data_IF_427735820769
#
_entry.id   IF_427735820769
#
_cell.length_a   1.000
_cell.length_b   1.000
_cell.length_c   1.000
_cell.angle_alpha   90.00
_cell.angle_beta   90.00
_cell.angle_gamma   90.00
#
_symmetry.space_group_name_H-M   'P 1'
#
loop_
_entity.id
_entity.type
_entity.pdbx_description
1 polymer ?
#
# COMPACT_ATOMS: atom_id res chain seq x y z
N UNK A 1 3.14 15.99 28.89
CA UNK A 1 4.23 14.49 28.72
C UNK A 1 4.66 14.99 27.48
N UNK A 2 5.69 15.65 27.97
CA UNK A 2 6.57 16.49 26.63
C UNK A 2 8.47 16.22 27.21
N UNK A 3 8.50 15.51 28.45
CA UNK A 3 10.05 15.34 28.33
C UNK A 3 10.48 14.31 28.21
N UNK A 4 10.14 13.37 26.85
CA UNK A 4 10.89 12.91 26.61
C UNK A 4 11.57 12.73 25.54
N UNK A 5 11.05 14.31 24.81
CA UNK A 5 12.11 14.74 23.48
C UNK A 5 13.56 15.70 24.16
N UNK A 6 13.50 15.97 25.50
CA UNK A 6 14.97 16.13 25.88
C UNK A 6 16.01 15.02 26.09
N UNK A 7 15.58 14.04 25.56
CA UNK A 7 16.41 12.71 25.54
C UNK A 7 17.14 12.41 23.72
N UNK A 8 16.95 13.39 22.82
CA UNK A 8 17.13 13.56 21.81
C UNK A 8 18.69 12.64 21.15
N UNK A 9 19.70 13.42 21.91
CA UNK A 9 21.16 13.15 21.80
C UNK A 9 21.52 11.63 22.79
N UNK A 10 20.43 11.18 23.42
CA UNK A 10 21.49 10.11 24.10
C UNK A 10 20.97 8.67 23.27
N UNK A 11 22.00 8.32 23.10
CA UNK A 11 22.13 6.79 22.66
C UNK A 11 21.83 5.61 23.35
N UNK A 12 21.50 5.80 24.44
CA UNK A 12 21.15 4.49 25.34
C UNK A 12 19.60 5.15 25.52
N UNK A 13 18.75 5.96 25.56
CA UNK A 13 18.04 6.09 25.50
C UNK A 13 16.75 6.33 23.92
N UNK A 14 17.36 6.11 22.59
CA UNK A 14 16.68 6.42 21.63
C UNK A 14 15.88 4.96 21.17
N UNK A 15 16.30 3.93 21.82
CA UNK A 15 14.97 3.35 21.79
C UNK A 15 13.26 3.57 22.27
N UNK A 16 13.54 3.94 23.67
CA UNK A 16 12.35 4.31 24.09
C UNK A 16 11.91 6.15 23.28
N UNK A 17 12.91 6.87 22.53
CA UNK A 17 12.68 8.10 21.75
C UNK A 17 11.86 7.30 20.43
N UNK A 18 12.21 6.50 20.23
CA UNK A 18 11.65 5.38 18.80
C UNK A 18 9.91 5.27 19.10
N UNK A 19 9.93 4.50 20.00
CA UNK A 19 8.63 4.24 20.55
C UNK A 19 7.91 4.82 21.10
N UNK A 20 8.03 6.18 21.69
CA UNK A 20 7.14 7.33 22.29
C UNK A 20 6.96 8.55 20.98
N UNK A 21 7.88 8.50 20.18
CA UNK A 21 7.65 9.41 18.67
C UNK A 21 6.46 7.90 18.08
N UNK A 22 6.53 7.08 17.83
CA UNK A 22 5.36 5.82 16.96
C UNK A 22 4.42 6.24 17.58
N UNK A 23 4.10 5.96 18.87
CA UNK A 23 3.20 6.18 19.74
C UNK A 23 2.53 7.42 19.24
N UNK A 24 2.73 8.67 20.01
CA UNK A 24 2.28 10.14 19.09
C UNK A 24 1.94 10.11 18.19
N UNK A 25 2.57 9.63 17.02
CA UNK A 25 2.36 9.69 15.74
C UNK A 25 0.53 8.70 15.27
N UNK A 26 0.90 7.06 15.85
CA UNK A 26 -0.29 6.77 15.90
C UNK A 26 -1.74 7.39 16.65
N UNK A 27 -1.27 8.34 17.82
CA UNK A 27 -2.42 8.62 18.40
C UNK A 27 -2.76 10.54 17.68
N UNK A 28 -2.43 10.42 16.31
CA UNK A 28 -2.27 11.70 15.48
C UNK A 28 -1.72 12.86 16.07
N UNK A 29 -0.47 12.78 16.12
CA UNK A 29 0.18 13.91 16.41
C UNK A 29 1.02 13.97 15.15
N UNK A 30 1.14 15.03 14.87
CA UNK A 30 1.81 15.73 13.29
C UNK A 30 3.06 16.77 13.99
N UNK A 31 3.77 16.46 15.04
CA UNK A 31 4.79 17.57 15.15
C UNK A 31 6.17 17.05 14.87
N UNK A 32 6.08 17.71 13.79
CA UNK A 32 7.89 18.12 12.70
C UNK A 32 8.82 16.74 13.25
N UNK A 33 8.76 17.14 14.53
CA UNK A 33 9.98 16.43 15.36
C UNK A 33 10.12 14.92 15.60
N UNK A 34 8.56 14.52 14.87
CA UNK A 34 8.28 12.96 14.96
C UNK A 34 8.84 12.62 13.72
N UNK A 35 8.23 13.08 12.48
CA UNK A 35 8.77 12.91 11.40
C UNK A 35 10.31 12.33 11.52
N UNK A 36 11.28 13.39 11.50
CA UNK A 36 12.75 13.08 12.20
C UNK A 36 13.20 11.90 12.52
N UNK A 37 12.13 11.33 13.63
CA UNK A 37 12.40 10.63 14.50
C UNK A 37 12.36 9.34 13.52
N UNK A 38 11.35 8.88 13.15
CA UNK A 38 10.76 7.53 12.06
C UNK A 38 11.87 7.87 11.17
N UNK A 39 12.46 9.06 10.11
CA UNK A 39 13.09 8.60 9.32
C UNK A 39 14.69 7.93 10.01
N UNK A 40 14.58 8.28 11.12
CA UNK A 40 16.10 7.70 11.83
C UNK A 40 16.00 6.20 12.48
N UNK A 41 14.50 5.88 12.51
CA UNK A 41 13.94 4.55 12.72
C UNK A 41 14.20 3.77 11.54
N UNK A 42 13.92 4.29 10.51
CA UNK A 42 14.66 3.60 8.88
C UNK A 42 15.86 3.38 8.55
N UNK A 43 16.73 4.18 8.94
CA UNK A 43 18.42 4.58 8.47
C UNK A 43 19.14 3.41 9.61
N UNK A 44 18.73 3.09 11.25
CA UNK A 44 19.30 2.48 11.90
C UNK A 44 18.76 1.20 12.64
N UNK A 45 17.75 0.52 12.01
CA UNK A 45 16.99 -0.78 12.89
C UNK A 45 16.92 -1.77 12.13
N UNK A 46 17.04 -2.81 12.66
CA UNK A 46 17.18 -4.36 12.28
C UNK A 46 15.32 -4.58 11.26
N UNK A 47 15.28 -4.80 10.08
CA UNK A 47 13.96 -5.63 9.60
C UNK A 47 13.04 -6.01 10.67
N UNK A 48 13.35 -6.31 11.21
CA UNK A 48 12.14 -7.01 12.55
C UNK A 48 11.15 -5.69 13.05
N UNK A 49 11.89 -5.10 13.84
CA UNK A 49 11.44 -3.83 14.41
C UNK A 49 11.01 -3.05 13.61
N UNK A 50 11.09 -2.58 12.62
CA UNK A 50 10.60 -1.57 11.19
C UNK A 50 9.28 -2.00 10.79
N UNK A 51 9.40 -4.23 10.66
CA UNK A 51 7.98 -4.54 10.16
C UNK A 51 6.67 -4.41 11.12
N UNK A 52 7.15 -4.27 12.57
CA UNK A 52 5.81 -4.09 13.78
C UNK A 52 5.20 -2.49 13.88
N UNK A 53 6.52 -2.33 13.77
CA UNK A 53 6.13 -0.42 13.63
C UNK A 53 5.21 -0.16 12.69
N UNK A 54 5.76 -0.65 11.21
CA UNK A 54 4.82 -0.50 10.15
C UNK A 54 3.34 -1.01 10.43
N UNK A 55 3.22 -2.28 10.45
CA UNK A 55 1.68 -3.23 11.08
C UNK A 55 1.14 -1.89 12.02
N UNK A 56 1.64 -1.33 13.13
CA UNK A 56 0.89 -0.94 13.81
C UNK A 56 0.53 0.50 13.39
N UNK A 57 1.35 1.52 12.70
CA UNK A 57 0.78 2.92 11.95
C UNK A 57 -0.25 2.20 11.02
N UNK A 58 -0.19 0.97 10.44
CA UNK A 58 -1.28 0.81 9.64
C UNK A 58 -2.41 0.81 9.55
N UNK A 59 -2.33 0.20 10.97
CA UNK A 59 -3.67 -0.16 11.92
C UNK A 59 -3.99 0.93 12.78
N UNK A 60 -3.62 1.64 13.30
CA UNK A 60 -4.03 2.73 14.03
C UNK A 60 -4.88 3.48 12.99
N UNK A 61 -6.16 3.97 13.78
CA UNK A 61 -7.75 4.79 13.79
C UNK A 61 -7.10 5.97 13.35
N UNK A 62 -6.45 6.57 14.03
CA UNK A 62 -5.85 8.10 14.47
C UNK A 62 -4.83 8.85 13.94
N UNK A 63 -3.87 7.78 12.83
CA UNK A 63 -3.00 8.71 12.29
C UNK A 63 -3.11 9.62 11.38
N UNK A 64 -2.41 10.20 10.96
CA UNK A 64 -2.52 11.60 10.03
C UNK A 64 -1.95 11.28 8.47
N UNK A 65 -3.26 11.40 7.87
CA UNK A 65 -2.70 10.78 6.50
C UNK A 65 -1.61 11.57 6.10
N UNK A 66 -1.11 12.88 5.93
CA UNK A 66 -0.05 13.45 5.40
C UNK A 66 1.27 12.88 6.23
N UNK A 67 1.20 12.74 7.20
CA UNK A 67 2.27 11.40 7.69
C UNK A 67 2.23 10.14 7.75
N UNK A 68 1.27 9.62 7.65
CA UNK A 68 1.23 8.00 6.67
C UNK A 68 1.72 8.31 5.58
N UNK A 69 1.47 9.45 4.52
CA UNK A 69 1.92 9.54 3.51
C UNK A 69 3.62 9.41 3.04
N UNK A 70 3.89 10.46 4.21
CA UNK A 70 5.65 10.55 4.13
C UNK A 70 6.65 9.32 4.85
N UNK A 71 5.91 8.52 5.51
CA UNK A 71 6.06 7.29 5.91
C UNK A 71 6.35 6.39 4.52
N UNK A 72 4.79 5.72 4.03
CA UNK A 72 5.33 5.68 2.37
C UNK A 72 5.81 5.68 1.60
N UNK A 73 5.95 6.73 1.10
CA UNK A 73 6.91 7.50 0.46
C UNK A 73 8.69 6.71 1.02
N UNK A 74 8.57 6.90 1.95
CA UNK A 74 9.66 6.15 2.00
C UNK A 74 10.03 4.87 2.14
N UNK A 75 9.64 4.42 3.06
CA UNK A 75 9.31 2.75 2.62
C UNK A 75 9.34 2.29 1.19
N UNK A 76 8.77 3.10 0.34
CA UNK A 76 8.66 2.77 -1.21
C UNK A 76 9.91 3.11 -1.67
N UNK A 77 10.56 4.13 -1.19
CA UNK A 77 12.67 4.20 -1.74
C UNK A 77 13.37 3.52 -1.64
N UNK A 78 13.55 2.03 -0.52
CA UNK A 78 13.86 1.28 -0.51
C UNK A 78 13.02 -0.43 -0.55
N UNK A 79 13.82 -0.79 -1.71
CA UNK A 79 12.70 -1.85 -2.59
C UNK A 79 13.04 -3.10 -1.24
N UNK A 80 14.22 -3.01 -0.08
CA UNK A 80 14.43 -4.09 0.79
C UNK A 80 13.23 -4.27 1.52
N UNK A 81 13.21 -3.08 2.23
CA UNK A 81 12.06 -2.50 3.16
C UNK A 81 10.57 -3.22 2.88
N UNK A 82 10.39 -2.21 1.92
CA UNK A 82 8.97 -2.35 0.85
C UNK A 82 8.63 -3.96 0.67
N UNK A 83 9.81 -5.01 0.21
CA UNK A 83 9.71 -5.80 -0.30
C UNK A 83 8.90 -7.47 1.38
N UNK A 84 9.06 -6.50 2.24
CA UNK A 84 9.16 -7.59 3.31
C UNK A 84 7.95 -7.09 4.26
N UNK A 85 7.22 -5.58 3.75
CA UNK A 85 6.22 -5.32 4.31
C UNK A 85 4.84 -6.20 4.24
N UNK A 86 3.98 -6.47 4.49
CA UNK A 86 2.71 -6.98 4.65
C UNK A 86 1.94 -6.87 5.27
N UNK A 87 0.90 -5.46 4.96
CA UNK A 87 0.03 -5.16 6.23
C UNK A 87 -1.52 -5.51 5.94
N UNK A 88 -1.70 -5.94 6.38
CA UNK A 88 -3.86 -5.65 6.77
C UNK A 88 -4.04 -4.17 6.59
N UNK A 89 -5.40 -3.83 6.01
CA UNK A 89 -5.68 -2.60 6.14
C UNK A 89 -7.04 -2.37 6.60
N UNK A 90 -7.60 -1.52 6.98
CA UNK A 90 -9.21 -1.65 7.61
C UNK A 90 -9.64 -0.24 7.50
N UNK A 91 -9.12 1.11 7.25
CA UNK A 91 -9.48 2.47 6.72
C UNK A 91 -9.46 2.40 5.61
N UNK A 92 -10.00 3.54 5.44
CA UNK A 92 -10.42 3.80 3.78
C UNK A 92 -9.56 4.97 3.24
N UNK A 93 -9.29 5.82 3.89
CA UNK A 93 -8.37 6.76 3.68
C UNK A 93 -7.15 6.65 3.06
N UNK A 94 -6.75 5.62 4.05
CA UNK A 94 -5.59 4.54 4.10
C UNK A 94 -5.53 4.29 2.36
N UNK A 95 -6.46 3.15 1.93
CA UNK A 95 -6.80 2.86 1.07
C UNK A 95 -6.65 3.78 -0.07
N UNK A 96 -7.10 4.41 -0.12
CA UNK A 96 -7.53 6.14 -1.16
C UNK A 96 -6.07 6.42 -1.25
N UNK A 97 -5.01 6.73 0.08
CA UNK A 97 -3.76 7.34 -0.17
C UNK A 97 -2.90 6.30 -1.05
N UNK A 98 -2.85 4.93 -1.12
CA UNK A 98 -1.99 3.93 -1.06
C UNK A 98 -2.42 3.86 -2.71
N UNK A 99 -4.22 4.13 -3.53
CA UNK A 99 -4.61 3.88 -4.57
C UNK A 99 -3.82 5.42 -5.47
N UNK A 100 -4.20 6.66 -4.77
CA UNK A 100 -3.40 7.83 -5.07
C UNK A 100 -1.65 7.54 -5.49
N UNK A 101 -0.80 7.23 -4.68
CA UNK A 101 0.20 7.02 -4.83
C UNK A 101 1.04 6.19 -6.06
N UNK A 102 -0.10 4.97 -6.30
CA UNK A 102 0.10 4.54 -7.18
C UNK A 102 -0.30 4.73 -8.58
N UNK A 103 -1.28 5.67 -8.30
CA UNK A 103 -1.76 6.27 -9.88
C UNK A 103 -0.44 7.34 -10.09
N UNK A 104 0.20 8.05 -9.02
CA UNK A 104 1.04 9.11 -9.17
C UNK A 104 2.51 8.24 -9.61
N UNK A 105 3.20 7.32 -9.16
CA UNK A 105 3.83 6.45 -9.17
C UNK A 105 3.31 6.11 -10.84
N UNK A 106 2.53 5.39 -11.36
CA UNK A 106 2.22 5.87 -13.04
C UNK A 106 2.50 6.32 -14.07
N UNK A 107 2.03 7.52 -13.64
CA UNK A 107 2.11 8.79 -14.01
C UNK A 107 3.15 9.42 -14.12
N UNK A 108 4.08 9.50 -13.20
CA UNK A 108 5.78 9.67 -13.32
C UNK A 108 6.19 8.74 -13.83
N UNK A 109 6.81 7.09 -14.11
CA UNK A 109 7.00 6.52 -14.68
C UNK A 109 6.62 6.54 -16.53
N UNK A 110 5.20 6.89 -17.10
CA UNK A 110 5.33 7.39 -17.95
C UNK A 110 5.81 8.30 -18.74
N UNK A 111 6.18 9.92 -17.84
CA UNK A 111 6.35 10.78 -18.28
C UNK A 111 8.05 10.30 -17.95
N UNK A 112 8.65 9.87 -17.17
CA UNK A 112 9.77 9.57 -17.01
C UNK A 112 10.05 8.43 -16.76
N UNK A 113 9.89 7.70 -18.07
CA UNK A 113 10.58 6.30 -18.06
C UNK A 113 11.96 5.88 -16.90
N UNK A 114 12.44 5.43 -15.65
CA UNK A 114 13.36 5.07 -15.24
C UNK A 114 13.72 3.94 -15.56
N UNK A 115 14.93 3.82 -15.68
CA UNK A 115 15.72 2.25 -15.77
C UNK A 115 15.30 0.79 -14.61
N UNK A 116 15.62 1.80 -13.45
CA UNK A 116 14.70 1.08 -11.82
C UNK A 116 13.54 0.97 -12.27
N UNK A 117 13.18 -0.35 -11.93
CA UNK A 117 12.31 -1.06 -11.01
C UNK A 117 11.50 -0.62 -10.07
N UNK A 118 10.70 0.23 -10.13
CA UNK A 118 9.81 0.83 -8.92
C UNK A 118 8.82 0.09 -8.79
N UNK A 119 8.87 -0.71 -7.23
CA UNK A 119 7.44 -1.96 -7.01
C UNK A 119 6.09 -0.73 -6.85
N UNK A 120 5.10 -1.71 -7.05
CA UNK A 120 3.76 -1.04 -6.65
C UNK A 120 3.66 -1.04 -5.35
N UNK A 121 3.10 0.00 -4.84
CA UNK A 121 2.65 0.40 -3.35
C UNK A 121 1.90 -0.76 -2.83
N UNK A 122 0.84 -0.94 -3.83
CA UNK A 122 -0.58 -2.30 -3.34
C UNK A 122 0.43 -3.57 -3.09
N UNK A 123 1.60 -3.94 -3.46
CA UNK A 123 2.72 -5.16 -3.13
C UNK A 123 2.92 -5.28 -1.74
N UNK A 124 2.99 -3.88 -0.94
CA UNK A 124 2.75 -3.95 0.52
C UNK A 124 1.59 -4.47 1.52
N UNK A 125 0.23 -4.55 0.36
CA UNK A 125 -0.69 -4.58 1.55
C UNK A 125 -1.15 -6.19 0.92
N UNK A 126 -1.21 -6.83 2.13
CA UNK A 126 -1.81 -8.53 1.33
C UNK A 126 -3.34 -8.74 1.78
N UNK A 127 -4.39 -7.80 2.18
CA UNK A 127 -5.64 -7.78 2.39
C UNK A 127 -5.98 -6.84 3.20
N UNK A 128 -7.71 -6.46 2.55
CA UNK A 128 -8.33 -6.03 3.50
C UNK A 128 -9.60 -5.81 4.04
N UNK A 129 -9.97 -5.32 4.84
CA UNK A 129 -11.82 -5.77 5.48
C UNK A 129 -12.92 -6.05 4.39
N UNK A 130 -13.59 -6.77 4.46
CA UNK A 130 -14.92 -6.51 3.36
C UNK A 130 -15.65 -5.14 3.26
N UNK A 131 -15.66 -4.47 3.96
CA UNK A 131 -16.24 -2.89 3.65
C UNK A 131 -15.26 -2.30 2.70
N UNK A 132 -13.69 -2.13 2.83
CA UNK A 132 -12.79 -1.82 1.79
C UNK A 132 -12.79 -2.64 0.90
N UNK A 133 -13.22 -3.57 0.77
CA UNK A 133 -13.56 -5.01 -0.92
C UNK A 133 -14.42 -3.90 -1.63
N UNK A 134 -15.17 -4.01 -1.16
CA UNK A 134 -16.88 -3.36 -1.55
C UNK A 134 -16.69 -1.90 -2.24
N UNK A 135 -16.19 -0.79 -1.27
CA UNK A 135 -15.59 0.41 -1.62
C UNK A 135 -14.24 0.14 -3.02
N UNK A 136 -13.61 -0.43 -2.71
CA UNK A 136 -12.55 -0.95 -3.73
C UNK A 136 -13.41 -1.12 -5.26
N UNK A 137 -14.82 -2.10 -5.01
CA UNK A 137 -15.15 -2.47 -6.30
C UNK A 137 -16.30 -1.01 -7.01
N UNK A 138 -16.64 -0.14 -6.29
CA UNK A 138 -17.14 0.85 -6.38
C UNK A 138 -16.22 2.51 -7.15
N UNK A 139 -14.92 2.13 -6.75
CA UNK A 139 -13.67 3.11 -6.94
C UNK A 139 -13.73 2.62 -8.26
N UNK A 140 -13.42 1.06 -8.66
CA UNK A 140 -12.82 0.69 -9.81
C UNK A 140 -13.53 0.66 -10.79
N UNK A 141 -15.58 0.88 -10.99
CA UNK A 141 -15.92 0.70 -11.72
C UNK A 141 -16.30 2.22 -12.22
N UNK A 142 -16.07 3.52 -11.09
CA UNK A 142 -15.92 4.73 -11.46
C UNK A 142 -15.08 4.79 -12.06
N UNK A 143 -13.62 4.17 -11.79
CA UNK A 143 -12.42 4.72 -12.32
C UNK A 143 -12.34 3.90 -14.00
N UNK A 144 -12.67 2.66 -14.14
CA UNK A 144 -13.23 2.25 -15.47
C UNK A 144 -14.12 3.10 -16.37
N UNK A 145 -14.89 3.64 -16.04
CA UNK A 145 -15.94 4.45 -17.03
C UNK A 145 -15.27 5.41 -17.90
N UNK A 146 -15.83 5.24 -18.89
CA UNK A 146 -15.02 6.40 -19.99
C UNK A 146 -15.32 7.31 -19.93
N UNK A 147 -15.92 7.93 -19.08
CA UNK A 147 -16.50 9.56 -18.39
C UNK A 147 -15.03 9.99 -17.96
N UNK A 148 -14.28 9.09 -17.37
CA UNK A 148 -13.35 9.66 -16.20
C UNK A 148 -11.69 9.89 -17.43
N UNK A 149 -11.63 11.69 -17.37
CA UNK A 149 -10.42 12.07 -17.97
C UNK A 149 -9.16 11.39 -17.87
N UNK A 150 -8.88 10.22 -16.68
CA UNK A 150 -7.32 10.05 -17.01
C UNK A 150 -7.20 9.07 -18.25
N UNK A 151 -6.44 9.28 -19.36
CA UNK A 151 -5.44 8.49 -20.04
C UNK A 151 -5.80 6.95 -20.16
N UNK A 152 -6.53 6.24 -21.41
CA UNK A 152 -6.08 4.98 -21.38
C UNK A 152 -5.33 4.46 -21.06
N UNK A 153 -4.16 4.81 -21.43
CA UNK A 153 -2.97 3.74 -21.12
C UNK A 153 -2.63 4.01 -19.89
N UNK A 154 -3.16 4.81 -18.83
CA UNK A 154 -2.74 5.10 -17.77
C UNK A 154 -3.70 4.54 -16.71
N UNK A 155 -5.16 4.64 -17.51
CA UNK A 155 -5.94 3.59 -16.92
C UNK A 155 -6.15 2.31 -16.71
N UNK A 156 -5.72 1.63 -18.14
CA UNK A 156 -5.65 0.00 -18.31
C UNK A 156 -3.88 -0.42 -16.83
N UNK A 157 -2.84 0.37 -17.19
CA UNK A 157 -2.10 0.20 -16.22
C UNK A 157 -2.32 -0.03 -14.97
N UNK A 158 -3.20 1.07 -14.48
CA UNK A 158 -3.53 1.11 -12.98
C UNK A 158 -4.45 -0.10 -12.77
N UNK A 159 -5.48 -0.49 -13.85
CA UNK A 159 -6.12 -1.60 -13.52
C UNK A 159 -5.69 -2.82 -13.57
N UNK A 160 -4.72 -3.16 -14.13
CA UNK A 160 -3.80 -4.28 -14.22
C UNK A 160 -2.69 -4.51 -12.95
N UNK A 161 -2.16 -3.43 -12.52
CA UNK A 161 -1.53 -3.62 -11.39
C UNK A 161 -2.71 -3.74 -10.15
N UNK A 162 -3.58 -3.68 -10.11
CA UNK A 162 -4.55 -3.62 -9.33
C UNK A 162 -5.29 -5.51 -8.78
N UNK A 163 -5.21 -5.79 -10.40
CA UNK A 163 -6.18 -7.06 -10.80
C UNK A 163 -4.85 -8.12 -10.22
N UNK A 164 -3.47 -7.60 -10.72
CA UNK A 164 -2.39 -8.49 -10.19
C UNK A 164 -2.01 -8.77 -9.12
N UNK A 165 -2.25 -7.47 -8.04
CA UNK A 165 -2.23 -7.20 -6.42
C UNK A 165 -3.53 -8.34 -5.66
N UNK A 166 -4.51 -8.65 -6.45
CA UNK A 166 -5.79 -8.99 -5.91
C UNK A 166 -5.60 -10.34 -6.21
N UNK A 167 -4.77 -10.73 -7.22
CA UNK A 167 -4.43 -11.92 -7.63
C UNK A 167 -2.99 -12.59 -6.59
N UNK A 168 -2.26 -11.66 -6.53
CA UNK A 168 -1.08 -12.13 -5.28
C UNK A 168 -1.83 -12.05 -3.78
N UNK A 169 -2.96 -11.23 -3.72
CA UNK A 169 -3.75 -11.90 -2.08
C UNK A 169 -4.29 -13.38 -2.14
N UNK A 170 -4.62 -13.78 -3.48
CA UNK A 170 -5.43 -14.90 -3.67
C UNK A 170 -4.19 -16.35 -3.18
N UNK A 171 -3.28 -16.28 -3.63
CA UNK A 171 -2.38 -17.36 -4.13
C UNK A 171 -1.25 -17.10 -2.64
N UNK A 172 -1.44 -16.10 -1.70
CA UNK A 172 -0.39 -15.87 -1.16
C UNK A 172 -0.78 -17.04 0.40
N UNK A 173 0.16 -18.08 0.48
CA UNK A 173 -0.08 -19.42 1.30
C UNK A 173 -0.09 -18.63 2.71
N UNK A 174 -1.00 -18.30 3.59
CA UNK A 174 -1.39 -17.76 4.95
C UNK A 174 -2.16 -16.82 4.97
N UNK A 175 -2.98 -16.54 3.49
CA UNK A 175 -4.18 -15.41 3.91
C UNK A 175 -4.69 -15.75 4.95
N UNK A 176 -5.34 -15.74 6.12
CA UNK A 176 -6.17 -16.11 6.89
C UNK A 176 -7.95 -15.87 6.47
N UNK A 177 -8.12 -14.33 5.70
CA UNK A 177 -9.31 -13.92 5.00
C UNK A 177 -8.76 -13.97 3.72
N UNK A 178 -9.63 -14.40 2.68
CA UNK A 178 -9.15 -14.63 1.18
C UNK A 178 -10.67 -13.34 0.94
N UNK A 179 -10.04 -12.51 -0.21
CA UNK A 179 -11.21 -11.51 -0.72
C UNK A 179 -12.62 -12.23 -0.76
N UNK A 180 -13.45 -11.48 -1.06
CA UNK A 180 -14.92 -11.98 -1.13
C UNK A 180 -15.25 -12.89 -2.58
N UNK A 181 -15.84 -13.43 -2.77
CA UNK A 181 -16.41 -13.86 -4.25
C UNK A 181 -17.02 -12.24 -5.07
N UNK A 182 -17.69 -11.69 -4.34
CA UNK A 182 -18.31 -10.46 -5.00
C UNK A 182 -17.18 -9.80 -5.86
N UNK A 183 -16.25 -9.89 -4.91
CA UNK A 183 -15.10 -9.29 -5.64
C UNK A 183 -14.27 -9.70 -6.53
N UNK A 184 -13.94 -10.65 -6.85
CA UNK A 184 -13.61 -11.89 -7.75
C UNK A 184 -14.55 -11.73 -9.02
N UNK A 185 -15.84 -11.85 -8.86
CA UNK A 185 -17.27 -11.74 -9.91
C UNK A 185 -16.70 -10.69 -10.38
N UNK A 186 -16.88 -9.45 -9.60
CA UNK A 186 -16.33 -8.05 -10.31
C UNK A 186 -15.05 -8.19 -11.28
N UNK A 187 -14.07 -8.69 -10.83
CA UNK A 187 -12.98 -8.86 -11.58
C UNK A 187 -13.21 -9.25 -12.89
N UNK A 188 -13.70 -10.12 -13.19
CA UNK A 188 -13.86 -11.54 -14.11
C UNK A 188 -14.88 -10.21 -15.24
N UNK A 189 -15.95 -9.49 -14.88
CA UNK A 189 -16.47 -8.07 -15.29
C UNK A 189 -15.76 -7.96 -16.76
N UNK A 190 -14.07 -7.47 -16.22
CA UNK A 190 -12.71 -6.79 -16.90
C UNK A 190 -12.76 -8.15 -18.79
N UNK A 191 -13.22 -9.07 -18.36
CA UNK A 191 -13.08 -9.98 -19.66
C UNK A 191 -13.99 -9.65 -20.83
N UNK A 192 -15.38 -9.15 -20.37
CA UNK A 192 -16.18 -8.75 -21.15
C UNK A 192 -15.88 -7.44 -21.98
N UNK A 193 -14.58 -6.55 -21.72
CA UNK A 193 -14.69 -5.23 -21.87
C UNK A 193 -13.15 -5.13 -22.71
N UNK A 194 -13.59 -5.18 -24.06
CA UNK A 194 -12.50 -4.87 -24.51
C UNK A 194 -11.42 -3.76 -25.29
N UNK A 195 -11.88 -2.56 -24.13
CA UNK A 195 -10.96 -1.83 -24.02
C UNK A 195 -9.33 -2.06 -23.00
N UNK A 196 -8.83 -3.09 -22.50
CA UNK A 196 -8.36 -3.29 -21.63
C UNK A 196 -7.30 -4.32 -21.58
N UNK A 197 -6.89 -5.12 -22.85
CA UNK A 197 -6.63 -5.88 -23.43
C UNK A 197 -5.02 -6.49 -22.17
N UNK A 198 -4.35 -5.85 -21.46
CA UNK A 198 -3.14 -6.01 -20.46
C UNK A 198 -4.78 -6.22 -19.21
N UNK A 199 -5.21 -5.88 -19.16
CA UNK A 199 -6.77 -6.13 -18.38
C UNK A 199 -6.36 -7.79 -18.47
N UNK A 200 -7.02 -8.32 -19.26
CA UNK A 200 -7.58 -9.66 -19.59
C UNK A 200 -6.26 -10.50 -19.03
N UNK A 201 -5.11 -10.31 -20.23
CA UNK A 201 -3.52 -10.77 -19.87
C UNK A 201 -3.47 -11.01 -18.89
N UNK A 202 -3.51 -10.08 -17.19
CA UNK A 202 -3.66 -10.02 -16.06
C UNK A 202 -4.19 -11.45 -15.20
N UNK A 203 -5.24 -10.99 -15.72
CA UNK A 203 -6.46 -12.13 -15.60
C UNK A 203 -6.42 -13.92 -16.18
N UNK A 204 -6.09 -13.95 -16.97
CA UNK A 204 -5.99 -15.18 -17.62
C UNK A 204 -3.96 -15.75 -16.77
N UNK A 205 -3.26 -14.78 -16.89
CA UNK A 205 -1.82 -14.90 -15.93
C UNK A 205 -2.40 -15.33 -14.65
N UNK A 206 -3.20 -14.44 -13.87
CA UNK A 206 -3.35 -15.01 -12.89
C UNK A 206 -4.55 -16.23 -12.55
N UNK A 207 -4.80 -16.39 -13.34
CA UNK A 207 -6.00 -17.84 -13.57
C UNK A 207 -5.24 -19.25 -13.66
N UNK A 208 -3.92 -18.80 -14.70
CA UNK A 208 -2.79 -19.84 -14.78
C UNK A 208 -2.59 -20.63 -13.57
N UNK A 209 -1.84 -19.35 -12.61
CA UNK A 209 -0.97 -19.71 -11.65
C UNK A 209 -1.79 -20.67 -10.79
N UNK A 210 -2.93 -19.80 -10.23
CA UNK A 210 -3.61 -21.00 -9.64
C UNK A 210 -3.90 -22.60 -10.15
N UNK A 211 -3.92 -22.65 -11.04
CA UNK A 211 -4.13 -23.38 -11.66
C UNK A 211 -2.42 -24.85 -11.60
N UNK A 212 -1.68 -24.18 -11.31
CA UNK A 212 -0.51 -24.61 -11.28
C UNK A 212 -0.07 -24.80 -9.39
N UNK A 213 -1.17 -24.44 -8.65
CA UNK A 213 -0.90 -24.23 -6.63
C UNK A 213 -1.52 -25.42 -6.51
N UNK A 214 -2.89 -25.76 -7.75
CA UNK A 214 -4.11 -26.73 -7.29
C UNK A 214 -3.44 -28.26 -7.38
#
# INVERSE_FOLDING_TARGET
>A
MQHWLDYRTDKDWRFFRHFAALQLVMDGSNTPQLIDIINEIFTIDRDFRLRYIVEQLFTSQHINITVLRQILVKLHQSIDYSSRISIWIERRETLELILNLELERIISNIRQPSTMVIRPYLLMIKGCSENLQMYLIEYLRLFADVKTEIKNPIKEKFLTIIIKWITDCCISIGNTQPLSMKFYEYIFTFLDNPQFPEVHKAIFDALNTLFIFL
#
